data_IF_012990968296
#
_entry.id   IF_012990968296
#
_cell.length_a   1.000
_cell.length_b   1.000
_cell.length_c   1.000
_cell.angle_alpha   90.00
_cell.angle_beta   90.00
_cell.angle_gamma   90.00
#
_symmetry.space_group_name_H-M   'P 1'
#
loop_
_entity.id
_entity.type
_entity.pdbx_description
1 polymer ?
#
# COMPACT_ATOMS: atom_id res chain seq x y z
N UNK A 1 -18.69 -2.90 -5.78
CA UNK A 1 -18.88 -4.47 -6.70
C UNK A 1 -17.72 -5.06 -6.68
N UNK A 2 -18.08 -6.48 -6.77
CA UNK A 2 -16.80 -7.98 -6.69
C UNK A 2 -16.31 -7.92 -7.63
N UNK A 3 -15.07 -7.43 -7.67
CA UNK A 3 -14.40 -7.31 -8.97
C UNK A 3 -13.14 -8.86 -8.93
N UNK A 4 -12.65 -8.57 -7.75
CA UNK A 4 -11.40 -9.95 -7.10
C UNK A 4 -11.47 -10.57 -5.85
N UNK A 5 -10.46 -11.71 -5.47
CA UNK A 5 -10.56 -11.72 -3.99
C UNK A 5 -9.63 -9.89 -3.11
N UNK A 6 -8.80 -9.23 -3.87
CA UNK A 6 -8.82 -8.57 -2.66
C UNK A 6 -9.79 -7.73 -2.66
N UNK A 7 -10.65 -7.17 -3.43
CA UNK A 7 -11.48 -6.54 -3.83
C UNK A 7 -12.38 -7.08 -2.28
N UNK A 8 -12.96 -8.12 -2.22
CA UNK A 8 -13.61 -8.88 -1.03
C UNK A 8 -12.96 -8.63 0.32
N UNK A 9 -11.43 -9.13 0.27
CA UNK A 9 -10.75 -8.62 1.59
C UNK A 9 -10.51 -7.44 1.78
N UNK A 10 -10.50 -6.51 0.94
CA UNK A 10 -10.55 -5.15 1.27
C UNK A 10 -11.61 -4.43 2.41
N UNK A 11 -12.78 -4.95 1.52
CA UNK A 11 -14.02 -4.77 2.23
C UNK A 11 -14.15 -5.22 3.55
N UNK A 12 -14.10 -6.65 3.73
CA UNK A 12 -14.38 -7.16 5.31
C UNK A 12 -12.84 -7.30 6.00
N UNK A 13 -11.30 -6.59 5.61
CA UNK A 13 -11.30 -5.74 6.89
C UNK A 13 -11.70 -4.18 7.23
N UNK A 14 -11.75 -3.42 6.20
CA UNK A 14 -12.61 -1.95 6.40
C UNK A 14 -13.83 -2.46 7.36
N UNK A 15 -14.29 -3.40 6.79
CA UNK A 15 -15.89 -3.48 8.15
C UNK A 15 -15.19 -3.76 9.63
N UNK A 16 -14.09 -4.75 9.37
CA UNK A 16 -13.55 -4.77 10.80
C UNK A 16 -12.91 -3.63 11.82
N UNK A 17 -12.45 -3.05 10.86
CA UNK A 17 -11.65 -1.63 11.33
C UNK A 17 -13.11 -0.50 11.90
N UNK A 18 -14.11 -0.73 11.21
CA UNK A 18 -15.00 -0.08 11.83
C UNK A 18 -15.78 -0.47 12.87
N UNK A 19 -15.76 -1.56 13.04
CA UNK A 19 -16.14 -2.59 14.19
C UNK A 19 -15.30 -1.82 15.63
N UNK A 20 -14.44 -1.45 15.56
CA UNK A 20 -13.13 -0.86 16.50
C UNK A 20 -12.39 -2.07 16.86
N UNK A 21 -12.06 -3.20 16.27
CA UNK A 21 -11.48 -4.24 16.53
C UNK A 21 -9.42 -4.29 16.36
N UNK A 22 -9.46 -4.68 17.56
CA UNK A 22 -7.79 -4.13 18.24
C UNK A 22 -7.03 -5.45 17.53
N UNK A 23 -7.66 -7.22 17.42
CA UNK A 23 -6.84 -7.59 16.21
C UNK A 23 -7.61 -8.39 15.11
N UNK A 24 -7.01 -8.24 13.88
CA UNK A 24 -7.71 -8.48 12.33
C UNK A 24 -6.90 -10.05 12.08
N UNK A 25 -7.37 -10.91 11.72
CA UNK A 25 -6.80 -12.10 11.22
C UNK A 25 -7.42 -12.36 9.90
N UNK A 26 -6.73 -12.32 8.78
CA UNK A 26 -7.14 -13.10 7.52
C UNK A 26 -6.51 -14.14 6.93
N UNK A 27 -7.42 -15.20 6.18
CA UNK A 27 -6.93 -16.71 5.92
C UNK A 27 -7.31 -17.00 4.60
N UNK A 28 -6.35 -17.08 3.78
CA UNK A 28 -6.17 -16.73 1.94
C UNK A 28 -6.05 -18.27 1.58
N UNK A 29 -7.11 -19.00 0.81
CA UNK A 29 -6.44 -20.44 0.26
C UNK A 29 -7.14 -19.82 -1.32
N UNK A 30 -6.41 -21.05 -1.66
CA UNK A 30 -6.55 -20.52 -3.41
C UNK A 30 -6.26 -19.23 -4.05
N UNK A 31 -5.52 -18.54 -3.49
CA UNK A 31 -5.16 -16.88 -4.17
C UNK A 31 -6.76 -15.80 -3.45
N UNK A 32 -7.60 -16.42 -2.44
CA UNK A 32 -8.79 -15.76 -2.39
C UNK A 32 -10.04 -16.87 -3.12
N UNK A 33 -9.71 -17.66 -4.25
CA UNK A 33 -10.67 -18.07 -5.19
C UNK A 33 -11.59 -19.39 -3.99
N UNK A 34 -10.80 -20.28 -3.17
CA UNK A 34 -11.63 -21.07 -2.55
C UNK A 34 -11.75 -20.53 -1.17
N UNK A 35 -11.00 -19.28 -0.12
CA UNK A 35 -11.46 -19.21 0.51
C UNK A 35 -10.95 -17.87 1.20
N UNK A 36 -11.87 -16.89 1.42
CA UNK A 36 -11.17 -15.65 2.29
C UNK A 36 -12.04 -15.50 3.45
N UNK A 37 -11.37 -15.47 4.36
CA UNK A 37 -11.64 -15.33 6.12
C UNK A 37 -11.29 -14.00 6.46
N UNK A 38 -11.97 -13.52 7.02
CA UNK A 38 -11.49 -12.23 7.97
C UNK A 38 -12.07 -12.59 9.51
N UNK A 39 -11.28 -12.88 10.77
CA UNK A 39 -11.73 -12.69 11.58
C UNK A 39 -11.21 -11.48 12.59
N UNK A 40 -12.47 -10.85 13.22
CA UNK A 40 -12.00 -9.61 13.96
C UNK A 40 -12.37 -9.93 15.18
N UNK A 41 -12.37 -9.15 16.45
CA UNK A 41 -11.95 -8.90 17.92
C UNK A 41 -13.02 -8.06 17.99
N UNK A 42 -13.69 -7.04 17.35
CA UNK A 42 -14.85 -5.88 17.22
C UNK A 42 -15.69 -6.03 18.28
N UNK A 43 -16.80 -4.81 18.05
CA UNK A 43 -17.79 -5.30 19.03
C UNK A 43 -18.96 -6.03 18.97
N UNK A 44 -18.96 -7.02 17.34
CA UNK A 44 -19.31 -7.86 16.81
C UNK A 44 -21.16 -7.68 16.60
N UNK A 45 -22.25 -8.44 15.82
CA UNK A 45 -23.33 -8.21 15.51
C UNK A 45 -24.17 -9.18 16.28
N UNK A 46 -25.41 -8.55 16.74
CA UNK A 46 -26.17 -9.20 17.57
C UNK A 46 -27.37 -10.10 16.56
N UNK A 47 -27.61 -10.58 17.50
CA UNK A 47 -28.61 -11.93 16.41
C UNK A 47 -29.60 -11.36 15.57
N UNK A 48 -30.55 -10.32 15.99
CA UNK A 48 -31.79 -9.76 15.17
C UNK A 48 -31.12 -8.51 14.29
N UNK A 49 -29.17 -8.49 13.81
CA UNK A 49 -29.03 -7.75 13.14
C UNK A 49 -27.97 -8.27 11.94
N UNK A 50 -28.03 -9.57 12.30
CA UNK A 50 -27.59 -10.77 11.46
C UNK A 50 -28.05 -11.06 10.31
N UNK A 51 -29.31 -11.18 9.75
CA UNK A 51 -29.84 -10.88 8.83
C UNK A 51 -29.96 -9.47 7.77
N UNK A 52 -30.02 -8.41 8.67
CA UNK A 52 -29.76 -7.48 8.38
C UNK A 52 -28.89 -6.60 7.61
N UNK A 53 -27.15 -7.28 7.90
CA UNK A 53 -25.92 -7.30 7.48
C UNK A 53 -25.85 -7.82 6.31
N UNK A 54 -26.69 -8.53 5.91
CA UNK A 54 -26.76 -9.40 4.68
C UNK A 54 -27.66 -9.04 3.86
N UNK A 55 -28.32 -7.74 4.11
CA UNK A 55 -29.34 -7.18 3.16
C UNK A 55 -29.09 -6.22 2.47
N UNK A 56 -29.29 -5.70 1.38
CA UNK A 56 -29.13 -4.84 0.61
C UNK A 56 -29.89 -2.85 1.18
N UNK A 57 -28.91 -2.03 1.08
CA UNK A 57 -29.21 -0.78 1.61
C UNK A 57 -29.16 -0.82 2.98
N UNK A 58 -28.82 -2.17 3.63
CA UNK A 58 -28.94 -2.11 5.49
C UNK A 58 -27.20 -1.47 6.16
N UNK A 59 -27.71 -0.18 6.43
CA UNK A 59 -26.09 0.12 7.07
C UNK A 59 -26.68 0.49 8.42
N UNK A 60 -25.75 0.27 9.52
CA UNK A 60 -25.83 0.74 10.81
C UNK A 60 -25.06 1.99 10.59
N UNK A 61 -24.20 2.54 10.12
CA UNK A 61 -22.92 3.66 9.37
C UNK A 61 -23.76 4.62 9.28
N UNK A 62 -24.63 4.68 8.81
CA UNK A 62 -25.22 5.79 8.39
C UNK A 62 -26.73 6.13 8.89
N UNK A 63 -27.50 7.07 9.57
CA UNK A 63 -28.25 7.22 10.28
C UNK A 63 -29.30 8.78 10.34
N UNK A 64 -28.72 9.75 9.45
CA UNK A 64 -28.73 11.06 9.27
C UNK A 64 -27.97 11.78 7.92
N UNK A 65 -28.39 12.90 6.77
CA UNK A 65 -27.52 13.07 6.09
C UNK A 65 -26.20 14.12 6.46
N UNK A 66 -26.21 14.37 7.52
CA UNK A 66 -24.62 14.79 8.30
C UNK A 66 -23.69 13.68 8.45
N UNK A 67 -24.03 12.39 8.55
CA UNK A 67 -23.43 11.27 8.73
C UNK A 67 -22.39 10.77 7.34
N UNK A 68 -23.53 11.90 5.92
CA UNK A 68 -22.42 11.35 4.86
C UNK A 68 -21.67 12.38 4.60
N UNK A 69 -21.82 13.33 5.42
CA UNK A 69 -21.13 14.42 5.00
C UNK A 69 -19.80 14.45 5.47
N UNK A 70 -19.63 14.01 6.91
CA UNK A 70 -18.60 13.43 7.41
C UNK A 70 -18.41 12.27 7.64
N UNK A 71 -18.26 12.01 6.86
CA UNK A 71 -18.11 10.01 6.87
C UNK A 71 -16.45 9.72 7.27
N UNK A 72 -16.14 9.22 8.56
CA UNK A 72 -15.67 8.90 9.37
C UNK A 72 -15.38 7.19 9.16
N UNK A 73 -16.57 6.63 9.16
CA UNK A 73 -16.42 5.07 8.78
C UNK A 73 -15.90 4.72 7.25
N UNK A 74 -14.99 3.55 7.20
CA UNK A 74 -14.55 3.50 6.11
C UNK A 74 -15.14 2.70 4.79
N UNK A 75 -16.47 1.98 5.51
CA UNK A 75 -17.66 1.14 4.71
C UNK A 75 -19.26 2.07 5.05
N UNK A 76 -20.08 2.58 4.36
CA UNK A 76 -21.24 3.70 4.52
C UNK A 76 -22.01 2.82 3.06
N UNK A 77 -22.25 2.19 2.51
CA UNK A 77 -22.80 1.45 1.55
C UNK A 77 -23.57 0.59 1.76
N UNK A 78 -23.74 -0.07 2.53
CA UNK A 78 -24.74 -1.00 3.49
C UNK A 78 -24.76 -2.93 2.57
N UNK A 79 -23.57 -2.34 1.07
CA UNK A 79 -24.01 -3.46 -0.10
C UNK A 79 -23.06 -4.51 -0.29
N UNK A 80 -21.64 -4.82 0.54
CA UNK A 80 -20.44 -5.23 0.16
C UNK A 80 -20.90 -6.76 0.69
N UNK A 81 -21.31 -6.80 2.10
CA UNK A 81 -21.81 -8.78 1.99
C UNK A 81 -22.85 -9.00 1.67
N UNK A 82 -23.80 -8.35 0.96
CA UNK A 82 -25.30 -8.64 0.22
C UNK A 82 -24.14 -9.18 -1.19
N UNK A 83 -23.45 -8.26 -2.04
CA UNK A 83 -23.03 -8.33 -3.07
C UNK A 83 -21.96 -9.66 -3.33
N UNK A 84 -21.18 -9.87 -2.29
CA UNK A 84 -20.14 -10.57 -2.00
C UNK A 84 -21.30 -12.43 -1.65
N UNK A 85 -21.85 -12.18 -1.11
CA UNK A 85 -22.76 -13.70 -0.86
C UNK A 85 -23.74 -13.59 -1.95
N UNK A 86 -23.82 -12.95 -3.14
CA UNK A 86 -24.90 -12.88 -4.30
C UNK A 86 -23.28 -13.97 -5.46
N UNK A 87 -22.19 -14.32 -5.05
CA UNK A 87 -21.57 -14.77 -6.42
C UNK A 87 -20.97 -15.70 -5.52
N UNK A 88 -20.86 -15.95 -3.97
CA UNK A 88 -20.21 -16.42 -3.15
C UNK A 88 -21.36 -17.74 -2.31
N UNK A 89 -20.03 -18.73 -1.71
CA UNK A 89 -20.76 -19.40 -0.40
C UNK A 89 -20.50 -18.66 0.86
N UNK A 90 -21.28 -17.38 1.16
CA UNK A 90 -20.92 -16.64 2.41
C UNK A 90 -21.55 -17.41 3.90
N UNK A 91 -20.43 -17.50 4.85
CA UNK A 91 -21.10 -17.79 6.44
C UNK A 91 -20.45 -16.58 7.23
N UNK A 92 -21.27 -16.15 8.15
CA UNK A 92 -21.00 -15.00 8.77
C UNK A 92 -21.48 -15.46 10.23
N UNK A 93 -20.45 -15.77 11.48
CA UNK A 93 -20.52 -16.00 13.04
C UNK A 93 -20.02 -14.55 13.53
N UNK A 94 -20.62 -14.51 14.22
CA UNK A 94 -20.73 -12.76 15.42
C UNK A 94 -21.48 -13.26 16.87
N UNK A 95 -20.51 -12.74 17.30
CA UNK A 95 -21.45 -12.25 18.66
C UNK A 95 -20.95 -10.85 19.10
N UNK A 96 -21.65 -10.73 19.96
CA UNK A 96 -21.87 -8.84 20.70
C UNK A 96 -21.51 -9.22 21.80
N UNK A 97 -21.74 -10.30 22.61
CA UNK A 97 -21.57 -10.40 24.23
C UNK A 97 -20.17 -10.61 24.54
N UNK A 98 -20.08 -10.48 25.67
CA UNK A 98 -18.96 -10.91 26.39
C UNK A 98 -18.40 -12.76 26.30
N UNK A 99 -19.40 -13.32 26.66
CA UNK A 99 -20.23 -15.32 26.76
C UNK A 99 -19.75 -15.16 25.42
N UNK A 100 -19.04 -16.21 25.36
CA UNK A 100 -18.74 -17.05 23.75
C UNK A 100 -19.42 -18.09 23.31
N UNK A 101 -20.81 -18.08 24.23
CA UNK A 101 -21.69 -19.34 24.24
C UNK A 101 -22.83 -18.42 23.45
N UNK A 102 -23.22 -16.76 23.71
CA UNK A 102 -24.29 -16.00 23.02
C UNK A 102 -23.99 -16.00 21.66
N UNK A 103 -23.05 -16.37 20.63
CA UNK A 103 -22.94 -16.63 19.18
C UNK A 103 -23.88 -16.62 18.44
N UNK A 104 -23.88 -16.39 17.10
CA UNK A 104 -25.20 -16.52 15.82
C UNK A 104 -24.24 -16.84 15.03
N UNK A 105 -24.71 -18.15 13.99
CA UNK A 105 -24.08 -17.89 12.72
C UNK A 105 -25.68 -17.86 11.96
N UNK A 106 -24.72 -16.71 10.34
CA UNK A 106 -25.85 -16.77 9.11
C UNK A 106 -24.71 -17.41 8.21
N UNK A 107 -25.79 -18.33 7.29
CA UNK A 107 -25.49 -18.24 5.75
C UNK A 107 -26.43 -17.79 4.95
N UNK A 108 -25.48 -17.70 3.80
CA UNK A 108 -26.06 -17.16 2.53
C UNK A 108 -25.48 -18.04 1.57
N UNK A 109 -26.00 -18.19 0.38
CA UNK A 109 -25.51 -19.01 -0.68
C UNK A 109 -26.41 -18.36 -2.22
N UNK A 110 -25.86 -17.85 -3.16
CA UNK A 110 -26.05 -17.61 -4.42
C UNK A 110 -27.20 -16.47 -4.00
N UNK A 111 -28.26 -16.17 -5.35
CA UNK A 111 -29.29 -15.06 -5.72
C UNK A 111 -30.13 -15.83 -4.79
N UNK A 112 -30.30 -16.69 -4.33
CA UNK A 112 -32.00 -17.02 -3.65
C UNK A 112 -31.75 -16.80 -1.91
N UNK A 113 -31.20 -15.87 -1.55
CA UNK A 113 -30.68 -16.07 0.13
C UNK A 113 -32.02 -15.78 1.12
N UNK A 114 -32.59 -16.82 1.32
CA UNK A 114 -32.69 -17.19 2.79
C UNK A 114 -31.55 -17.09 3.82
N UNK A 115 -31.56 -16.03 4.46
CA UNK A 115 -30.66 -15.91 5.77
C UNK A 115 -31.09 -16.90 6.61
N UNK A 116 -30.51 -17.71 7.16
CA UNK A 116 -30.92 -19.00 8.10
C UNK A 116 -30.16 -18.33 9.42
N UNK A 117 -30.35 -18.39 10.39
CA UNK A 117 -29.84 -17.66 11.52
C UNK A 117 -29.57 -18.80 12.27
N UNK A 118 -28.66 -19.40 13.02
CA UNK A 118 -28.75 -20.75 14.04
C UNK A 118 -27.95 -19.64 14.89
N UNK A 119 -27.73 -20.71 16.38
CA UNK A 119 -26.70 -20.34 17.63
C UNK A 119 -25.17 -21.19 16.95
N UNK A 120 -24.54 -20.45 17.35
CA UNK A 120 -23.10 -21.08 17.15
C UNK A 120 -22.04 -20.27 18.04
N UNK A 121 -20.79 -20.65 18.86
CA UNK A 121 -19.89 -20.44 19.95
C UNK A 121 -19.44 -19.66 19.25
N UNK A 122 -18.92 -18.61 19.54
CA UNK A 122 -17.93 -17.15 18.92
C UNK A 122 -17.62 -16.19 20.14
N UNK A 123 -16.19 -16.35 20.05
CA UNK A 123 -15.75 -14.98 21.28
C UNK A 123 -16.09 -14.17 20.52
N UNK A 124 -16.14 -12.51 21.24
CA UNK A 124 -16.62 -11.80 21.24
C UNK A 124 -15.79 -11.00 19.46
N UNK A 125 -17.00 -10.52 19.04
CA UNK A 125 -16.52 -10.49 17.76
C UNK A 125 -16.78 -10.83 16.17
N UNK A 126 -16.28 -10.78 15.08
CA UNK A 126 -17.02 -11.46 13.93
C UNK A 126 -16.12 -12.47 13.03
N UNK A 127 -16.44 -13.48 12.36
CA UNK A 127 -15.67 -14.18 11.15
C UNK A 127 -16.54 -13.78 10.23
N UNK A 128 -15.85 -13.84 9.19
CA UNK A 128 -16.63 -13.59 7.67
C UNK A 128 -16.06 -15.05 6.88
N UNK A 129 -16.24 -16.05 6.56
CA UNK A 129 -15.55 -16.66 5.77
C UNK A 129 -16.68 -16.83 4.28
N UNK A 130 -15.78 -16.60 3.43
CA UNK A 130 -16.57 -16.34 1.67
C UNK A 130 -15.62 -17.80 0.63
N UNK A 131 -16.66 -18.38 0.62
CA UNK A 131 -15.98 -19.76 -0.09
C UNK A 131 -16.53 -19.67 -1.46
N UNK A 132 -15.86 -20.55 -2.40
CA UNK A 132 -15.77 -20.70 -3.87
C UNK A 132 -16.53 -19.09 -4.62
N UNK A 133 -15.61 -18.41 -4.22
CA UNK A 133 -15.78 -17.01 -5.07
C UNK A 133 -16.25 -17.13 -6.48
N UNK A 134 -17.05 -16.75 -6.53
CA UNK A 134 -17.65 -16.87 -8.37
C UNK A 134 -18.05 -18.40 -8.67
N UNK A 135 -18.42 -19.18 -8.14
CA UNK A 135 -18.81 -20.48 -7.98
C UNK A 135 -19.69 -20.30 -9.28
N UNK A 136 -21.12 -19.36 -8.99
CA UNK A 136 -21.83 -19.43 -9.53
C UNK A 136 -22.20 -18.25 -11.05
N UNK A 137 -21.24 -17.64 -11.36
CA UNK A 137 -20.46 -16.85 -12.54
C UNK A 137 -19.16 -17.18 -13.38
N UNK A 138 -19.33 -18.41 -13.88
CA UNK A 138 -18.12 -18.82 -14.23
C UNK A 138 -17.01 -17.91 -15.27
N UNK A 139 -18.00 -17.03 -15.89
CA UNK A 139 -17.33 -16.18 -16.83
C UNK A 139 -16.28 -15.08 -16.21
N UNK A 140 -16.84 -14.61 -14.91
CA UNK A 140 -15.81 -13.98 -13.85
C UNK A 140 -14.88 -15.01 -13.18
N UNK A 141 -15.09 -16.24 -13.14
CA UNK A 141 -14.02 -17.07 -12.47
C UNK A 141 -12.95 -17.23 -13.71
N UNK A 142 -13.25 -17.64 -14.83
CA UNK A 142 -12.41 -17.23 -15.83
C UNK A 142 -11.43 -16.45 -15.78
N UNK A 143 -11.71 -14.94 -15.54
CA UNK A 143 -11.13 -13.98 -15.26
C UNK A 143 -10.06 -13.57 -14.30
N UNK A 144 -10.04 -14.19 -12.93
CA UNK A 144 -9.31 -14.88 -12.17
C UNK A 144 -7.55 -15.21 -12.51
N UNK A 145 -6.71 -14.47 -12.49
CA UNK A 145 -5.45 -14.65 -12.59
C UNK A 145 -4.94 -16.06 -11.63
N UNK A 146 -3.50 -16.30 -12.25
CA UNK A 146 -3.09 -17.49 -10.82
C UNK A 146 -2.71 -16.90 -9.65
N UNK A 147 -3.03 -18.18 -9.18
CA UNK A 147 -3.13 -17.72 -7.23
C UNK A 147 -2.42 -17.30 -6.82
N UNK A 148 -0.59 -17.09 -7.49
CA UNK A 148 0.31 -16.13 -7.21
C UNK A 148 -0.05 -14.61 -7.03
N UNK A 149 -0.69 -14.22 -8.51
CA UNK A 149 -1.00 -13.24 -9.09
C UNK A 149 -2.15 -12.88 -7.64
N UNK A 150 -3.27 -13.25 -8.21
CA UNK A 150 -4.28 -13.21 -6.90
C UNK A 150 -4.32 -13.08 -5.51
N UNK A 151 -2.95 -13.51 -4.68
CA UNK A 151 -2.23 -13.95 -3.88
C UNK A 151 -1.99 -12.49 -3.51
N UNK A 152 -0.96 -11.83 -4.52
CA UNK A 152 -0.06 -11.23 -4.43
C UNK A 152 -1.02 -9.44 -3.88
N UNK A 153 -2.25 -9.27 -5.12
CA UNK A 153 -3.12 -8.21 -4.71
C UNK A 153 -3.96 -8.34 -3.78
N UNK A 154 -4.24 -9.67 -2.66
CA UNK A 154 -4.71 -9.77 -1.54
C UNK A 154 -3.55 -8.91 -0.75
N UNK A 155 -1.99 -9.52 -0.68
CA UNK A 155 -1.53 -8.91 0.24
C UNK A 155 -1.30 -7.75 0.15
N UNK A 156 -1.30 -6.83 -0.51
CA UNK A 156 -1.37 -5.70 -1.08
C UNK A 156 -2.29 -4.86 -0.24
N UNK A 157 -3.44 -5.55 -0.31
CA UNK A 157 -4.74 -4.60 -0.17
C UNK A 157 -4.63 -4.96 1.85
N UNK A 158 -4.11 -6.36 2.29
CA UNK A 158 -3.83 -6.06 3.50
C UNK A 158 -3.10 -5.31 4.06
N UNK A 159 -1.39 -5.33 2.91
CA UNK A 159 -0.74 -4.07 3.40
C UNK A 159 -0.73 -2.47 3.90
N UNK A 160 -1.91 -2.34 2.77
CA UNK A 160 -2.36 -0.71 2.94
C UNK A 160 -3.29 -0.88 4.39
N UNK A 161 -3.97 -1.46 4.70
CA UNK A 161 -4.81 -1.52 5.85
C UNK A 161 -3.74 -1.70 6.99
N UNK A 162 -3.13 -2.31 7.04
CA UNK A 162 -1.53 -2.88 8.07
C UNK A 162 -0.86 -1.28 8.11
N UNK A 163 -0.41 -0.69 6.92
CA UNK A 163 0.09 0.31 6.83
C UNK A 163 -0.61 1.89 7.76
N UNK A 164 -2.01 1.34 7.71
CA UNK A 164 -3.29 2.77 8.08
C UNK A 164 -3.37 2.33 9.60
N UNK A 165 -3.09 1.51 10.25
CA UNK A 165 -3.65 1.24 11.34
C UNK A 165 -2.83 0.70 12.47
N UNK A 166 -1.84 1.38 13.16
CA UNK A 166 -0.77 0.83 14.12
C UNK A 166 -1.26 0.29 15.04
N UNK A 167 -2.39 0.87 15.87
CA UNK A 167 -3.34 0.04 16.65
C UNK A 167 -3.45 -1.34 16.64
N UNK A 168 -3.83 -1.31 15.35
CA UNK A 168 -4.82 -3.12 15.39
C UNK A 168 -3.11 -4.44 14.93
N UNK A 169 -3.50 -5.21 15.79
CA UNK A 169 -2.55 -6.41 15.74
C UNK A 169 -2.92 -7.03 14.06
N UNK A 170 -2.38 -7.56 13.70
CA UNK A 170 -2.53 -8.53 11.69
C UNK A 170 -1.82 -9.56 11.71
N UNK A 171 -2.52 -10.63 11.45
CA UNK A 171 -2.16 -11.72 10.88
C UNK A 171 -2.93 -12.11 9.72
N UNK A 172 -1.70 -12.12 8.55
CA UNK A 172 -1.85 -13.21 7.39
C UNK A 172 -1.48 -14.40 7.02
N UNK A 173 -2.75 -15.50 6.37
CA UNK A 173 -2.14 -16.56 6.13
C UNK A 173 -2.29 -16.87 4.59
N UNK A 174 -1.68 -17.74 4.16
CA UNK A 174 -1.59 -18.37 2.89
C UNK A 174 -1.56 -19.63 2.83
N UNK A 175 -2.75 -20.68 2.54
CA UNK A 175 -2.74 -22.13 2.68
C UNK A 175 -2.03 -22.00 3.79
N UNK A 176 -2.51 -21.85 4.96
CA UNK A 176 -2.12 -22.35 6.50
C UNK A 176 -1.19 -21.49 6.78
N UNK A 177 -0.26 -21.20 5.66
CA UNK A 177 1.24 -20.82 6.54
C UNK A 177 1.00 -19.21 6.59
N UNK A 178 1.70 -19.28 7.97
CA UNK A 178 1.33 -17.59 8.46
C UNK A 178 2.62 -16.73 7.03
N UNK A 179 2.28 -15.55 6.52
CA UNK A 179 3.24 -14.66 5.54
C UNK A 179 3.38 -13.57 6.30
N UNK A 180 1.97 -12.74 7.26
CA UNK A 180 2.54 -11.91 8.13
C UNK A 180 2.16 -12.00 9.44
N UNK A 181 2.54 -11.31 10.56
CA UNK A 181 2.56 -11.62 11.68
C UNK A 181 2.88 -10.07 12.15
N UNK A 182 2.28 -9.32 12.34
CA UNK A 182 2.14 -7.81 12.89
C UNK A 182 1.73 -7.53 14.07
N UNK A 183 2.61 -7.28 15.39
CA UNK A 183 1.88 -6.87 16.79
C UNK A 183 1.46 -5.06 16.66
N UNK A 184 0.60 -5.25 17.70
CA UNK A 184 -0.11 -3.15 17.17
C UNK A 184 1.10 -2.74 18.18
N UNK A 185 1.08 -1.16 17.32
CA UNK A 185 2.29 -0.23 18.30
C UNK A 185 2.44 0.99 17.32
N UNK A 186 2.68 2.13 17.92
CA UNK A 186 2.11 3.44 17.70
C UNK A 186 3.17 3.80 17.93
N UNK A 187 4.12 3.85 19.15
CA UNK A 187 5.90 3.87 19.03
C UNK A 187 6.22 4.32 17.79
N UNK A 188 6.85 5.19 17.54
CA UNK A 188 8.27 5.20 16.23
C UNK A 188 8.99 3.90 16.11
N UNK A 189 10.10 3.44 16.81
CA UNK A 189 10.24 2.25 16.61
C UNK A 189 9.59 0.88 16.14
N UNK A 190 8.22 0.81 16.57
CA UNK A 190 7.14 0.00 16.21
C UNK A 190 6.42 0.02 15.13
N UNK A 191 6.27 1.05 14.46
CA UNK A 191 5.68 1.23 13.20
C UNK A 191 6.94 1.09 12.11
N UNK A 192 8.53 1.81 12.54
CA UNK A 192 9.72 1.38 11.33
C UNK A 192 9.73 -0.63 11.52
N UNK A 193 9.72 -1.05 12.81
CA UNK A 193 9.35 -2.54 12.20
C UNK A 193 8.44 -3.06 12.01
N UNK A 194 7.29 -2.47 11.79
CA UNK A 194 5.91 -3.50 10.69
C UNK A 194 5.95 -2.36 9.45
N UNK A 195 6.84 -1.42 8.98
CA UNK A 195 7.19 -1.09 7.75
C UNK A 195 8.36 -2.04 7.23
N UNK A 196 9.49 -2.43 8.11
CA UNK A 196 10.31 -3.24 7.45
C UNK A 196 9.94 -4.50 7.30
N UNK A 197 9.22 -5.03 8.09
CA UNK A 197 8.30 -6.51 7.90
C UNK A 197 7.73 -6.36 7.02
N UNK A 198 6.93 -5.67 6.04
CA UNK A 198 6.31 -4.96 4.91
C UNK A 198 7.05 -4.70 3.44
N UNK A 199 7.90 -3.94 3.88
CA UNK A 199 8.53 -3.26 2.79
C UNK A 199 10.27 -3.44 2.56
N UNK A 200 10.60 -4.50 3.42
CA UNK A 200 11.75 -4.77 3.65
C UNK A 200 12.67 -3.90 4.65
N UNK A 201 13.91 -4.65 5.71
CA UNK A 201 14.69 -3.39 5.99
C UNK A 201 15.15 -2.82 5.28
N UNK A 202 15.61 -3.08 4.03
CA UNK A 202 16.66 -1.73 3.14
C UNK A 202 15.61 -0.57 2.85
N UNK A 203 14.30 -0.80 2.86
CA UNK A 203 13.46 0.79 2.97
C UNK A 203 13.78 1.49 3.96
N UNK A 204 13.53 0.79 5.49
CA UNK A 204 13.74 1.45 6.78
C UNK A 204 15.38 2.07 6.39
N UNK A 205 16.56 1.35 6.26
CA UNK A 205 17.94 2.00 6.31
C UNK A 205 17.84 2.79 5.14
N UNK A 206 17.48 3.04 3.97
CA UNK A 206 17.28 4.21 3.02
C UNK A 206 16.13 5.52 3.30
N UNK A 207 15.93 5.45 4.15
CA UNK A 207 14.55 6.20 4.39
C UNK A 207 15.07 7.27 5.34
N UNK A 208 14.15 8.51 5.18
CA UNK A 208 14.13 9.80 6.42
C UNK A 208 12.85 9.29 6.76
N UNK A 209 12.65 10.09 8.06
CA UNK A 209 11.13 10.23 8.89
C UNK A 209 10.93 11.75 8.47
N UNK A 210 9.82 12.32 8.23
CA UNK A 210 9.81 13.43 7.83
C UNK A 210 8.41 13.68 8.68
N UNK A 211 8.18 14.64 9.57
CA UNK A 211 7.05 15.33 10.66
C UNK A 211 7.13 16.75 10.12
N UNK A 212 6.75 17.53 9.49
CA UNK A 212 5.90 18.85 8.95
C UNK A 212 4.47 19.36 9.28
N UNK A 213 4.19 20.51 9.89
CA UNK A 213 2.90 20.95 10.15
C UNK A 213 2.76 22.50 10.10
N UNK A 214 2.31 22.71 8.86
CA UNK A 214 1.89 24.37 8.31
C UNK A 214 -0.10 24.54 8.01
N UNK A 215 -0.18 25.48 8.27
CA UNK A 215 -1.14 25.73 7.68
C UNK A 215 -2.74 25.14 8.24
N UNK A 216 -2.63 24.12 9.18
CA UNK A 216 -3.70 23.29 9.37
C UNK A 216 -3.70 21.58 8.72
N UNK A 217 -2.33 21.48 8.03
CA UNK A 217 -1.72 20.21 7.28
C UNK A 217 -0.87 19.47 7.79
N UNK A 218 -1.05 18.64 8.67
CA UNK A 218 0.23 17.77 9.38
C UNK A 218 0.72 16.55 7.93
N UNK A 219 1.88 16.77 7.89
CA UNK A 219 2.72 15.66 7.11
C UNK A 219 3.89 14.49 7.98
N UNK A 220 3.47 13.48 8.14
CA UNK A 220 4.48 12.35 8.18
C UNK A 220 4.47 11.18 7.78
N UNK A 221 6.13 10.36 8.19
CA UNK A 221 6.03 9.57 7.42
C UNK A 221 7.62 8.97 7.33
N UNK A 222 7.96 8.28 5.64
CA UNK A 222 9.06 7.94 5.83
C UNK A 222 9.32 7.96 4.19
N UNK A 223 10.15 8.76 3.62
CA UNK A 223 10.78 9.25 2.78
C UNK A 223 11.75 8.19 2.22
N UNK A 224 11.71 7.52 1.18
CA UNK A 224 13.17 7.07 0.46
C UNK A 224 13.98 7.78 0.07
N UNK A 225 15.30 8.04 0.16
CA UNK A 225 16.76 8.00 -0.22
C UNK A 225 16.41 7.85 -2.02
N UNK A 226 17.11 8.94 -2.52
CA UNK A 226 17.20 8.91 -3.98
C UNK A 226 18.07 7.78 -4.80
N UNK A 227 18.68 7.25 -3.73
CA UNK A 227 19.67 6.04 -3.88
C UNK A 227 18.81 4.67 -3.93
N UNK A 228 18.20 4.83 -2.99
CA UNK A 228 17.02 3.66 -3.31
C UNK A 228 15.52 4.01 -3.37
N UNK A 229 15.67 3.91 -5.00
CA UNK A 229 14.38 4.19 -6.13
C UNK A 229 14.06 3.09 -6.37
N UNK A 230 12.94 2.87 -7.06
CA UNK A 230 12.93 1.58 -7.83
C UNK A 230 12.22 1.86 -9.41
N UNK A 231 12.34 0.59 -10.12
CA UNK A 231 11.94 0.57 -11.38
C UNK A 231 10.31 0.28 -11.87
N UNK A 232 9.72 -0.11 -10.53
CA UNK A 232 8.44 0.51 -10.23
C UNK A 232 7.44 1.04 -9.55
N UNK A 233 6.43 1.19 -9.97
CA UNK A 233 5.95 2.24 -8.31
C UNK A 233 4.96 2.05 -7.73
N UNK A 234 5.77 0.31 -6.96
CA UNK A 234 5.03 -0.64 -6.13
C UNK A 234 5.39 -0.12 -4.79
N UNK A 235 5.78 0.70 -3.85
CA UNK A 235 6.32 0.99 -2.65
C UNK A 235 5.77 2.46 -2.62
N UNK A 236 4.33 3.11 -2.69
CA UNK A 236 3.96 4.19 -2.64
C UNK A 236 3.03 3.81 -1.88
N UNK A 237 2.98 4.82 -0.35
CA UNK A 237 1.32 4.51 0.32
C UNK A 237 1.54 5.69 1.16
N UNK A 238 -0.06 6.56 0.72
CA UNK A 238 0.18 7.63 1.19
C UNK A 238 -1.74 7.71 1.80
N UNK A 239 -1.61 8.17 2.78
CA UNK A 239 -2.84 8.16 3.73
C UNK A 239 -3.52 9.71 4.13
N UNK A 240 -4.82 9.64 3.84
CA UNK A 240 -5.25 11.19 4.29
C UNK A 240 -6.14 10.27 5.14
N UNK A 241 -6.16 11.05 6.57
CA UNK A 241 -6.88 11.07 7.48
C UNK A 241 -6.86 9.45 7.97
N UNK A 242 -6.30 8.68 7.66
CA UNK A 242 -6.16 6.94 8.07
C UNK A 242 -6.62 6.29 6.90
N UNK A 243 -6.79 7.36 5.49
CA UNK A 243 -7.75 6.38 4.59
C UNK A 243 -6.38 6.32 3.64
N UNK A 244 -6.44 4.99 2.70
CA UNK A 244 -5.62 4.70 1.76
C UNK A 244 -5.78 5.74 0.43
N UNK A 245 -5.15 6.84 0.02
CA UNK A 245 -5.50 7.43 -1.34
C UNK A 245 -4.36 7.56 -2.46
N UNK A 246 -4.94 7.52 -3.67
CA UNK A 246 -4.33 7.37 -5.05
C UNK A 246 -4.83 8.38 -5.30
N UNK A 247 -4.25 9.52 -5.50
CA UNK A 247 -5.02 11.25 -5.94
C UNK A 247 -3.22 11.48 -6.86
N UNK A 248 -3.90 12.09 -7.94
CA UNK A 248 -3.17 12.63 -8.73
C UNK A 248 -2.17 14.15 -8.45
N UNK A 249 -2.66 14.74 -7.51
CA UNK A 249 -2.57 15.66 -7.48
C UNK A 249 -1.24 15.43 -5.95
N UNK A 250 -1.35 14.57 -5.33
CA UNK A 250 -0.09 14.05 -4.21
C UNK A 250 0.73 13.27 -5.44
N UNK A 251 0.51 12.48 -6.15
CA UNK A 251 1.30 11.72 -6.72
C UNK A 251 2.50 12.99 -7.63
N UNK A 252 1.62 14.07 -8.04
CA UNK A 252 1.63 15.01 -8.85
C UNK A 252 2.90 15.98 -7.94
N UNK A 253 3.19 16.14 -6.74
CA UNK A 253 3.51 16.76 -5.80
C UNK A 253 4.71 16.00 -5.33
N UNK A 254 4.63 14.83 -5.12
CA UNK A 254 5.92 13.60 -4.82
C UNK A 254 6.80 13.37 -6.24
N UNK A 255 6.52 13.47 -7.19
CA UNK A 255 6.92 13.27 -8.29
C UNK A 255 8.03 14.82 -8.66
N UNK A 256 7.03 15.82 -8.85
CA UNK A 256 8.22 16.88 -8.38
C UNK A 256 9.54 17.42 -7.39
N UNK A 257 9.22 17.10 -6.27
CA UNK A 257 9.68 17.36 -5.01
C UNK A 257 11.06 16.17 -5.52
N UNK A 258 10.90 14.89 -6.16
CA UNK A 258 12.10 14.26 -6.73
C UNK A 258 12.61 14.14 -7.72
N UNK A 259 12.37 15.65 -8.69
CA UNK A 259 12.18 15.33 -10.49
C UNK A 259 14.08 15.80 -10.13
N UNK A 260 14.42 16.70 -9.49
CA UNK A 260 16.22 17.03 -9.09
C UNK A 260 17.23 15.72 -8.79
N UNK A 261 17.02 14.69 -8.21
CA UNK A 261 17.28 14.08 -7.37
C UNK A 261 17.09 12.24 -7.97
N UNK A 262 15.77 12.32 -8.75
CA UNK A 262 16.26 10.83 -9.42
C UNK A 262 16.41 10.72 -10.73
N UNK A 263 17.31 9.85 -11.10
CA UNK A 263 17.34 9.62 -12.34
C UNK A 263 16.09 8.95 -13.34
N UNK A 264 16.27 9.16 -14.65
CA UNK A 264 14.98 8.89 -15.64
C UNK A 264 14.55 7.66 -15.46
N UNK A 265 12.96 7.44 -15.72
CA UNK A 265 12.42 6.41 -15.14
C UNK A 265 12.38 5.34 -13.76
N UNK A 266 12.95 5.93 -12.60
CA UNK A 266 13.05 5.67 -11.51
C UNK A 266 11.71 6.21 -10.45
N UNK A 267 11.47 5.60 -9.87
CA UNK A 267 10.08 5.75 -8.92
C UNK A 267 10.46 6.22 -7.36
N UNK A 268 10.28 7.13 -6.78
CA UNK A 268 10.38 6.90 -4.98
C UNK A 268 9.52 6.27 -4.72
N UNK A 269 10.26 6.01 -3.53
CA UNK A 269 9.73 4.97 -2.51
C UNK A 269 9.54 5.72 -0.95
N UNK A 270 7.69 5.85 -0.56
CA UNK A 270 7.63 6.04 0.74
C UNK A 270 6.15 5.53 1.07
N UNK A 271 6.50 5.86 2.49
CA UNK A 271 4.67 6.00 3.34
C UNK A 271 4.74 6.85 4.03
N UNK A 272 3.57 7.86 4.15
CA UNK A 272 3.56 9.15 4.34
C UNK A 272 1.69 8.96 4.56
N UNK A 273 2.07 10.04 5.55
CA UNK A 273 0.52 10.07 6.62
C UNK A 273 0.13 11.81 6.29
N UNK A 274 -0.71 12.11 5.87
CA UNK A 274 -1.57 13.66 5.89
C UNK A 274 -2.34 13.99 6.26
N UNK A 275 -2.49 14.75 7.60
CA UNK A 275 -3.68 14.71 8.40
C UNK A 275 -4.25 16.17 8.57
N UNK A 276 -5.79 15.99 7.71
CA UNK A 276 -6.22 17.73 8.21
C UNK A 276 -7.83 17.89 8.07
N UNK A 277 -8.20 18.94 8.69
CA UNK A 277 -9.41 18.90 8.96
C UNK A 277 -10.34 18.11 7.84
N UNK A 278 -11.23 17.20 8.24
CA UNK A 278 -12.41 16.08 7.70
C UNK A 278 -12.63 17.16 6.56
N UNK A 279 -13.52 18.43 7.17
CA UNK A 279 -14.59 19.19 6.58
C UNK A 279 -13.44 19.92 5.03
N UNK A 280 -11.97 19.72 5.28
CA UNK A 280 -11.67 20.71 3.72
C UNK A 280 -10.87 19.71 2.55
N UNK A 281 -11.67 17.78 2.74
CA UNK A 281 -11.50 17.04 2.46
C UNK A 281 -12.41 16.29 1.64
N UNK A 282 -12.79 16.00 0.48
CA UNK A 282 -14.17 15.24 0.17
C UNK A 282 -13.72 14.06 -0.45
N UNK A 283 -13.57 13.01 0.46
CA UNK A 283 -13.63 11.48 0.13
C UNK A 283 -14.52 10.80 -0.21
N UNK A 284 -15.46 11.31 -0.78
CA UNK A 284 -16.91 10.41 -1.88
C UNK A 284 -17.01 11.11 -3.20
N UNK A 285 -15.43 10.87 -3.59
CA UNK A 285 -15.04 11.21 -4.84
C UNK A 285 -15.37 10.31 -6.25
N UNK A 286 -14.94 9.07 -5.79
CA UNK A 286 -15.29 7.62 -6.39
C UNK A 286 -15.77 6.72 -5.79
N UNK A 287 -15.91 5.72 -6.26
CA UNK A 287 -16.72 4.32 -5.62
C UNK A 287 -15.46 3.94 -5.35
N UNK A 288 -14.43 3.84 -5.44
CA UNK A 288 -13.16 2.93 -4.85
C UNK A 288 -12.83 3.80 -3.86
N UNK A 289 -13.16 4.61 -3.90
CA UNK A 289 -12.39 5.42 -2.84
C UNK A 289 -11.15 6.17 -2.16
N UNK A 290 -10.48 5.92 -3.61
CA UNK A 290 -9.01 6.03 -3.84
C UNK A 290 -8.73 7.27 -4.13
N UNK A 291 -9.68 7.99 -4.67
CA UNK A 291 -9.53 9.38 -4.90
C UNK A 291 -10.20 10.18 -3.75
N UNK A 292 -9.32 11.29 -3.24
CA UNK A 292 -10.25 12.45 -2.97
C UNK A 292 -9.87 13.66 -3.14
N UNK A 293 -11.07 14.55 -2.86
CA UNK A 293 -10.73 16.09 -3.66
C UNK A 293 -10.55 17.26 -2.60
N UNK A 294 -9.46 17.80 -2.56
CA UNK A 294 -9.33 19.17 -1.58
C UNK A 294 -10.09 20.12 -2.08
N UNK A 295 -10.16 21.13 -0.74
CA UNK A 295 -10.47 21.65 -0.69
C UNK A 295 -10.50 23.48 -1.29
N UNK A 296 -8.84 23.01 -1.01
CA UNK A 296 -7.76 23.79 -1.57
C UNK A 296 -6.61 23.31 -1.92
N UNK A 297 -6.57 22.53 -3.53
CA UNK A 297 -5.51 21.53 -3.56
C UNK A 297 -4.52 22.25 -3.76
N UNK A 298 -4.44 23.31 -3.91
CA UNK A 298 -2.69 24.19 -4.76
C UNK A 298 -2.18 24.36 -3.22
N UNK A 299 -2.74 24.40 -2.23
CA UNK A 299 -1.80 25.00 -0.82
C UNK A 299 -1.67 23.68 -0.28
N UNK A 300 -2.45 21.97 -0.24
CA UNK A 300 -2.03 20.57 0.08
C UNK A 300 -0.78 20.42 -1.12
N UNK A 301 -0.87 20.42 -2.23
CA UNK A 301 0.19 20.36 -3.37
C UNK A 301 1.62 21.26 -3.11
N UNK A 302 1.78 22.64 -2.23
CA UNK A 302 2.49 23.09 -2.60
C UNK A 302 3.27 22.53 -1.00
N UNK A 303 2.33 22.29 -0.07
CA UNK A 303 2.77 22.28 1.19
C UNK A 303 3.33 20.90 1.42
N UNK A 304 2.91 19.89 0.72
CA UNK A 304 3.55 18.52 -0.04
C UNK A 304 4.98 18.63 -0.57
N UNK A 305 4.87 19.31 -1.68
CA UNK A 305 5.76 19.62 -2.26
C UNK A 305 7.22 20.21 -1.48
N UNK A 306 7.13 21.51 -0.85
CA UNK A 306 7.86 21.87 -0.09
C UNK A 306 8.78 20.98 1.14
N UNK A 307 7.59 20.44 1.43
CA UNK A 307 8.00 19.48 2.43
C UNK A 307 9.08 18.86 2.29
N UNK A 308 8.57 18.39 1.18
CA UNK A 308 9.42 16.78 0.65
C UNK A 308 10.86 16.99 0.06
N UNK A 309 10.41 18.54 -0.50
CA UNK A 309 11.68 18.87 -1.41
C UNK A 309 12.80 19.18 -0.28
N UNK A 310 12.11 19.66 0.89
CA UNK A 310 13.40 20.39 1.84
C UNK A 310 13.83 18.97 2.65
N UNK A 311 13.20 17.77 2.93
CA UNK A 311 13.89 16.69 3.53
C UNK A 311 14.53 16.14 2.90
N UNK A 312 14.60 16.17 1.12
CA UNK A 312 15.45 15.44 0.54
C UNK A 312 17.01 16.29 0.36
N UNK A 313 16.40 17.76 0.29
CA UNK A 313 17.43 18.98 0.28
C UNK A 313 18.41 18.63 1.33
N UNK A 314 18.07 18.58 2.25
CA UNK A 314 18.81 18.21 4.03
C UNK A 314 19.13 16.65 3.98
N UNK A 315 19.17 16.00 2.63
CA UNK A 315 20.08 14.43 2.48
C UNK A 315 21.31 14.54 1.43
N UNK A 316 21.54 15.83 0.99
CA UNK A 316 22.66 16.20 0.06
C UNK A 316 23.66 15.86 0.96
N UNK A 317 24.99 15.36 1.02
CA UNK A 317 26.26 15.11 1.76
C UNK A 317 26.51 16.50 1.56
N UNK A 318 26.83 17.65 2.15
CA UNK A 318 27.26 19.10 2.45
C UNK A 318 28.80 18.76 1.52
N UNK A 319 29.30 19.20 0.73
CA UNK A 319 30.58 19.07 0.35
C UNK A 319 31.25 20.26 1.43
N UNK A 320 31.83 19.60 1.72
CA UNK A 320 32.72 20.24 2.99
C UNK A 320 33.28 21.15 2.07
N UNK A 321 32.93 23.05 2.16
CA UNK A 321 33.92 23.51 1.77
C UNK A 321 35.38 23.48 2.31
N UNK A 322 36.25 23.51 1.62
CA UNK A 322 37.57 23.32 2.34
C UNK A 322 37.95 24.26 3.02
N UNK A 323 37.95 24.22 4.36
CA UNK A 323 38.28 25.48 5.56
C UNK A 323 39.45 26.12 5.10
N UNK A 324 39.14 27.72 4.78
CA UNK A 324 39.75 28.63 4.55
C UNK A 324 40.86 28.82 5.61
N UNK A 325 42.37 28.36 5.68
CA UNK A 325 43.67 27.85 6.57
C UNK A 325 43.88 29.59 6.46
N UNK A 326 43.61 30.61 7.46
CA UNK A 326 44.06 32.23 7.70
C UNK A 326 45.52 31.34 7.60
N UNK A 327 45.90 32.79 6.88
CA UNK A 327 47.77 32.84 6.69
C UNK A 327 47.92 34.20 7.54
N UNK A 328 48.36 33.46 8.85
CA UNK A 328 49.37 34.29 9.44
C UNK A 328 50.78 34.26 9.07
N UNK A 329 51.62 34.82 8.23
CA UNK A 329 52.84 34.95 7.92
C UNK A 329 53.55 35.02 9.07
N UNK A 330 55.12 34.30 9.46
CA UNK A 330 56.58 35.07 9.01
C UNK A 330 57.65 34.16 8.95
N UNK A 331 58.24 34.27 8.33
CA UNK A 331 59.93 34.28 8.01
C UNK A 331 60.50 33.47 7.24
N UNK A 332 61.37 34.44 6.60
CA UNK A 332 62.19 34.33 5.36
C UNK A 332 63.51 33.15 5.99
N UNK A 333 64.15 32.18 5.58
CA UNK A 333 65.59 31.73 5.23
C UNK A 333 65.41 30.98 4.12
N UNK A 334 65.97 31.65 3.03
CA UNK A 334 66.55 30.47 1.93
C UNK A 334 67.82 30.07 2.64
N UNK A 335 69.02 29.26 1.66
CA UNK A 335 68.72 28.30 0.48
C UNK A 335 69.74 27.06 0.75
N UNK A 336 69.22 26.62 -0.17
CA UNK A 336 70.32 25.37 -1.12
C UNK A 336 70.30 24.28 -1.25
N UNK A 337 70.13 24.31 -2.89
CA UNK A 337 71.22 23.32 -3.45
C UNK A 337 70.69 21.32 -3.76
N UNK A 338 70.12 21.20 -4.39
CA UNK A 338 70.41 20.01 -5.63
C UNK A 338 69.69 18.40 -5.28
N UNK A 339 69.41 17.90 -5.93
CA UNK A 339 69.67 16.48 -6.54
C UNK A 339 68.42 16.43 -7.80
N UNK A 340 68.20 16.32 -9.24
CA UNK A 340 67.76 15.52 -9.83
C UNK A 340 67.35 14.50 -9.77
N UNK A 341 65.96 13.44 -9.66
CA UNK A 341 66.08 12.10 -9.99
C UNK A 341 64.67 12.28 -11.14
N UNK A 342 64.86 11.74 -12.00
CA UNK A 342 63.81 10.91 -13.10
C UNK A 342 62.81 10.60 -12.54
N UNK A 343 61.69 10.89 -13.06
CA UNK A 343 60.90 9.98 -12.68
C UNK A 343 60.17 9.05 -14.07
N UNK A 344 60.09 8.27 -14.20
CA UNK A 344 59.59 7.12 -15.45
C UNK A 344 58.57 7.19 -15.81
N UNK A 345 57.88 7.97 -16.66
CA UNK A 345 56.48 7.60 -17.28
C UNK A 345 55.91 6.03 -17.54
N UNK A 346 54.64 5.88 -17.34
CA UNK A 346 54.38 4.36 -17.67
C UNK A 346 53.10 4.67 -19.32
N UNK A 347 54.21 4.46 -19.98
CA UNK A 347 53.59 3.96 -21.26
C UNK A 347 51.97 2.71 -21.51
N UNK A 348 51.42 3.73 -21.97
CA UNK A 348 49.97 2.57 -22.29
C UNK A 348 50.51 1.60 -23.50
N UNK A 349 50.44 0.87 -23.99
CA UNK A 349 50.69 0.18 -25.51
C UNK A 349 48.99 -0.43 -25.40
N UNK A 350 48.53 0.09 -26.70
CA UNK A 350 46.99 -0.27 -27.16
C UNK A 350 47.55 -1.51 -27.79
N UNK A 351 47.20 -2.97 -27.16
CA UNK A 351 47.15 -3.69 -27.80
C UNK A 351 45.69 -4.02 -29.02
N UNK A 352 45.74 -3.58 -30.13
CA UNK A 352 44.95 -3.88 -31.10
C UNK A 352 44.19 -5.33 -31.11
N UNK A 353 43.15 -5.59 -31.31
CA UNK A 353 42.04 -7.27 -31.55
C UNK A 353 42.24 -6.96 -32.97
N UNK A 354 42.46 -8.07 -33.39
CA UNK A 354 41.99 -8.32 -35.23
C UNK A 354 40.42 -8.52 -35.46
N UNK A 355 39.89 -8.08 -36.27
CA UNK A 355 38.79 -8.26 -36.73
C UNK A 355 38.63 -9.63 -37.72
N UNK A 356 38.22 -10.80 -36.99
CA UNK A 356 37.83 -12.27 -37.78
C UNK A 356 36.43 -11.63 -38.71
N UNK A 357 36.43 -11.48 -40.25
CA UNK A 357 34.75 -11.65 -41.04
C UNK A 357 34.49 -13.04 -40.63
N UNK A 358 33.46 -13.13 -40.26
CA UNK A 358 32.54 -14.23 -40.29
C UNK A 358 31.09 -14.24 -40.39
N UNK A 359 31.24 -14.78 -42.17
CA UNK A 359 29.92 -14.74 -42.67
C UNK A 359 28.34 -15.58 -41.46
N UNK A 360 27.73 -15.19 -41.16
CA UNK A 360 26.34 -15.58 -40.34
C UNK A 360 25.24 -15.73 -40.58
N UNK A 361 24.74 -15.79 -41.53
CA UNK A 361 22.96 -15.61 -41.71
C UNK A 361 22.34 -15.88 -40.34
N UNK A 362 21.70 -14.76 -40.10
CA UNK A 362 20.31 -15.10 -39.06
C UNK A 362 18.93 -15.14 -39.86
N UNK A 363 18.21 -16.51 -39.40
CA UNK A 363 17.20 -17.05 -39.80
C UNK A 363 16.00 -16.40 -39.22
N UNK A 364 16.11 -14.96 -38.52
CA UNK A 364 14.79 -14.14 -38.48
C UNK A 364 14.34 -13.21 -39.18
N UNK A 365 14.87 -13.02 -40.32
CA UNK A 365 14.16 -11.90 -41.23
C UNK A 365 12.74 -12.45 -42.18
N UNK A 366 12.79 -13.32 -42.24
CA UNK A 366 11.63 -14.11 -42.60
C UNK A 366 10.39 -14.45 -42.28
N UNK A 367 10.24 -14.72 -41.01
CA UNK A 367 9.12 -14.30 -40.38
C UNK A 367 8.41 -13.24 -40.08
N UNK A 368 9.11 -11.97 -39.98
CA UNK A 368 8.50 -10.88 -40.38
C UNK A 368 8.05 -10.25 -41.67
N UNK A 369 8.27 -11.08 -42.69
CA UNK A 369 7.47 -10.57 -43.73
C UNK A 369 6.44 -11.45 -44.21
N UNK A 370 6.11 -13.02 -43.77
CA UNK A 370 4.57 -13.25 -43.66
C UNK A 370 3.46 -12.78 -42.74
N UNK A 371 4.13 -12.11 -41.62
CA UNK A 371 3.02 -11.50 -40.98
C UNK A 371 2.15 -10.28 -41.50
N UNK A 372 2.88 -9.24 -42.17
CA UNK A 372 2.03 -8.32 -43.23
C UNK A 372 1.37 -8.33 -44.83
N UNK A 373 1.03 -9.71 -44.83
CA UNK A 373 0.53 -9.89 -46.28
C UNK A 373 -0.71 -10.93 -45.92
N UNK A 374 -1.36 -10.83 -44.40
CA UNK A 374 -2.74 -11.45 -44.16
C UNK A 374 -3.52 -10.19 -43.89
N UNK A 375 -3.62 -9.13 -44.21
CA UNK A 375 -4.76 -8.19 -43.95
C UNK A 375 -4.99 -7.67 -45.16
N UNK A 376 -5.34 -7.77 -45.90
CA UNK A 376 -6.01 -6.96 -47.29
C UNK A 376 -7.57 -7.68 -47.57
#
# INVERSE_FOLDING_TARGET
>A
VVERPSSVTKELIENAIDAGSQRIEVEIEQGGARLIKVRDDGIGIGEQDLPLALARHATSKISSLEDLEGVSSLGFRGEALASISSVSRLELVSNADEDPRQGWRVVAEGRGMEARVTPAPHPRGTSVSVRDLFFNTPARRKFLRTEKTEFAHVEEAFRRQALSRYDIAWVLRHNQKVVHQLPPGNMPTARERRIASLLGKNFIEHARYIEREAGGLRLSGWVGLPTHSRSQADQQYFFVNGRVVRDRLVAHAVRQAYRDVLYNGRHPVFVLYLELDPDVVDVNVHPTKHEVRFRDGRMVHDFLYSSLHHCLAASKPTEEEPAASDTQANEVVEPTVSAEVEQPEPRWQQQGMPLSEGSGRHPGAERVRRFMQGYQ
#
